data_IF_213650960645
#
_entry.id   IF_213650960645
#
_cell.length_a   1.000
_cell.length_b   1.000
_cell.length_c   1.000
_cell.angle_alpha   90.00
_cell.angle_beta   90.00
_cell.angle_gamma   90.00
#
_symmetry.space_group_name_H-M   'P 1'
#
loop_
_entity.id
_entity.type
_entity.pdbx_description
1 polymer ?
#
# COMPACT_ATOMS: atom_id res chain seq x y z
N UNK A 1 -39.73 32.38 20.86
CA UNK A 1 -38.94 32.71 19.60
C UNK A 1 -37.90 32.08 21.06
N UNK A 2 -37.12 31.32 20.27
CA UNK A 2 -35.28 30.25 20.40
C UNK A 2 -35.74 29.24 21.17
N UNK A 3 -35.35 27.96 20.95
CA UNK A 3 -34.33 27.26 20.23
C UNK A 3 -32.96 27.58 20.70
N UNK A 4 -31.81 26.13 20.75
CA UNK A 4 -31.90 25.49 21.69
C UNK A 4 -31.36 24.88 22.48
N UNK A 5 -30.87 23.99 23.40
CA UNK A 5 -29.88 23.09 24.08
C UNK A 5 -28.41 22.95 23.22
N UNK A 6 -27.17 23.20 23.74
CA UNK A 6 -26.22 22.97 22.86
C UNK A 6 -26.13 20.77 23.86
N UNK A 7 -26.45 20.33 23.08
CA UNK A 7 -26.15 19.08 22.68
C UNK A 7 -24.65 18.68 21.38
N UNK A 8 -24.09 17.68 21.82
CA UNK A 8 -23.16 17.41 20.62
C UNK A 8 -21.76 18.32 21.10
N UNK A 9 -21.53 18.11 21.86
CA UNK A 9 -19.61 18.21 22.27
C UNK A 9 -19.32 17.04 22.38
N UNK A 10 -19.67 15.62 21.32
CA UNK A 10 -18.81 14.48 21.62
C UNK A 10 -17.68 14.79 20.76
N UNK A 11 -16.32 15.05 21.69
CA UNK A 11 -14.91 15.26 20.87
C UNK A 11 -15.40 13.83 20.69
N UNK A 12 -15.55 12.99 19.16
CA UNK A 12 -15.05 11.66 18.91
C UNK A 12 -13.58 12.16 19.18
N UNK A 13 -13.43 11.05 19.90
CA UNK A 13 -12.45 10.35 20.72
C UNK A 13 -11.92 9.54 18.91
N UNK A 14 -10.95 10.24 18.60
CA UNK A 14 -10.39 9.18 17.14
C UNK A 14 -10.26 8.13 17.83
N UNK A 15 -10.58 7.18 18.03
CA UNK A 15 -10.45 5.79 17.74
C UNK A 15 -9.61 5.74 17.30
N UNK A 16 -8.51 5.49 18.25
CA UNK A 16 -7.15 5.20 17.08
C UNK A 16 -7.07 4.48 16.10
N UNK A 17 -6.84 4.84 14.44
CA UNK A 17 -7.36 4.11 13.97
C UNK A 17 -6.87 2.82 13.75
N UNK A 18 -6.79 1.59 13.33
CA UNK A 18 -6.05 0.52 13.19
C UNK A 18 -5.32 0.30 12.25
N UNK A 19 -4.81 1.57 11.78
CA UNK A 19 -3.95 1.79 10.64
C UNK A 19 -2.76 0.83 10.99
N UNK A 20 -2.91 -0.31 9.83
CA UNK A 20 -1.68 -0.63 10.21
C UNK A 20 -0.32 -0.28 8.80
N UNK A 21 0.81 0.05 9.33
CA UNK A 21 1.78 0.40 8.77
C UNK A 21 2.16 -0.58 7.68
N UNK A 22 2.49 -0.97 6.35
CA UNK A 22 3.50 -1.74 5.30
C UNK A 22 4.03 -1.02 4.17
N UNK A 23 5.17 -1.78 4.01
CA UNK A 23 5.92 -0.85 3.02
C UNK A 23 5.97 -1.82 2.04
N UNK A 24 6.07 -1.24 0.83
CA UNK A 24 6.21 -1.72 -0.60
C UNK A 24 7.17 -1.07 -1.15
N UNK A 25 7.94 -2.37 -1.78
CA UNK A 25 8.77 -2.16 -2.41
C UNK A 25 8.97 -2.21 -4.32
N UNK A 26 9.99 -1.63 -5.11
CA UNK A 26 9.55 -1.86 -6.39
C UNK A 26 11.43 -2.19 -6.83
N UNK A 27 11.21 -3.40 -6.63
CA UNK A 27 12.58 -3.97 -7.32
C UNK A 27 12.83 -5.19 -8.31
N UNK A 28 13.81 -5.54 -8.91
CA UNK A 28 13.79 -6.39 -10.36
C UNK A 28 12.39 -6.05 -10.77
N UNK A 29 11.70 -5.06 -11.60
CA UNK A 29 10.92 -5.51 -12.11
C UNK A 29 9.41 -6.01 -11.32
N UNK A 30 9.37 -5.74 -10.10
CA UNK A 30 8.50 -7.03 -9.78
C UNK A 30 8.05 -5.51 -7.98
N UNK A 31 6.72 -5.93 -7.64
CA UNK A 31 6.06 -5.06 -6.09
C UNK A 31 6.13 -6.10 -5.05
N UNK A 32 7.31 -5.48 -4.07
CA UNK A 32 6.83 -6.18 -3.46
C UNK A 32 6.43 -5.43 -2.10
N UNK A 33 5.77 -6.23 -0.89
CA UNK A 33 5.29 -5.81 0.25
C UNK A 33 5.28 -6.04 1.95
N UNK A 34 6.42 -5.47 2.58
CA UNK A 34 6.18 -6.12 3.67
C UNK A 34 5.20 -5.49 4.81
N UNK A 35 4.90 -6.09 5.96
CA UNK A 35 4.08 -5.69 7.05
C UNK A 35 5.54 -5.75 8.30
N UNK A 36 4.72 -5.10 9.35
CA UNK A 36 5.49 -5.02 10.81
C UNK A 36 5.71 -6.61 11.28
N UNK A 37 5.42 -7.74 10.67
CA UNK A 37 6.05 -8.93 10.81
C UNK A 37 7.90 -8.86 10.25
N UNK A 38 8.11 -7.75 9.73
CA UNK A 38 9.32 -8.27 8.96
C UNK A 38 8.83 -9.06 7.62
N UNK A 39 8.14 -9.63 7.37
CA UNK A 39 7.52 -10.64 6.33
C UNK A 39 7.19 -9.80 5.08
N UNK A 40 7.74 -10.43 4.01
CA UNK A 40 7.71 -9.50 2.10
C UNK A 40 7.34 -11.09 1.86
N UNK A 41 6.62 -10.48 1.33
CA UNK A 41 5.65 -10.90 -0.08
C UNK A 41 5.93 -10.34 -1.58
N UNK A 42 5.98 -11.23 -2.55
CA UNK A 42 5.76 -10.71 -3.88
C UNK A 42 4.20 -10.68 -4.17
N UNK A 43 4.08 -9.20 -4.48
CA UNK A 43 2.52 -8.82 -5.10
C UNK A 43 2.14 -9.38 -6.25
N UNK A 44 3.48 -8.95 -6.94
CA UNK A 44 3.24 -8.45 -8.61
C UNK A 44 4.52 -8.31 -9.23
N UNK A 45 3.82 -8.07 -10.83
CA UNK A 45 4.77 -7.72 -11.64
C UNK A 45 5.12 -5.96 -11.91
N UNK A 46 6.17 -5.57 -11.92
CA UNK A 46 6.70 -3.81 -12.11
C UNK A 46 7.13 -3.62 -13.59
N UNK A 47 6.14 -3.63 -14.57
CA UNK A 47 7.38 -3.89 -15.76
C UNK A 47 7.50 -2.68 -15.76
N UNK A 48 8.48 -1.81 -17.35
CA UNK A 48 8.98 -0.04 -17.47
C UNK A 48 8.16 -0.78 -19.08
N UNK A 49 6.87 -0.30 -19.09
CA UNK A 49 6.06 0.12 -20.42
C UNK A 49 6.89 1.43 -21.25
N UNK A 50 7.95 1.25 -21.45
CA UNK A 50 8.38 2.62 -23.24
C UNK A 50 9.46 3.52 -21.71
N UNK A 51 8.57 4.89 -21.47
CA UNK A 51 8.59 5.85 -21.12
C UNK A 51 8.15 5.60 -19.72
N UNK A 52 6.87 4.87 -19.22
CA UNK A 52 6.24 4.63 -18.16
C UNK A 52 6.37 3.44 -17.02
N UNK A 53 6.03 3.29 -16.40
CA UNK A 53 5.50 2.24 -15.52
C UNK A 53 4.16 1.07 -15.57
N UNK A 54 4.19 0.29 -15.59
CA UNK A 54 2.98 -0.54 -15.73
C UNK A 54 3.17 -1.90 -14.55
N UNK A 55 2.01 -1.75 -13.18
CA UNK A 55 1.97 -3.23 -12.61
C UNK A 55 0.60 -3.82 -12.71
N UNK A 56 1.26 -4.99 -12.33
CA UNK A 56 -0.23 -5.87 -12.51
C UNK A 56 0.19 -7.26 -10.95
N UNK A 57 -0.50 -7.14 -10.51
CA UNK A 57 -1.16 -8.03 -8.74
C UNK A 57 -1.25 -9.59 -9.42
N UNK A 58 -0.28 -10.61 -9.43
CA UNK A 58 -0.49 -11.81 -9.14
C UNK A 58 -1.64 -12.50 -8.21
N UNK A 59 -1.63 -11.92 -7.80
CA UNK A 59 -3.23 -11.94 -6.77
C UNK A 59 -4.70 -11.82 -7.17
N UNK A 60 -4.64 -10.87 -8.56
CA UNK A 60 -5.75 -10.37 -9.04
C UNK A 60 -4.92 -9.69 -10.55
N UNK A 61 -5.48 -10.61 -11.75
CA UNK A 61 -5.05 -9.88 -12.97
C UNK A 61 -5.88 -8.67 -12.98
N UNK A 62 -6.94 -8.56 -12.69
CA UNK A 62 -7.54 -7.19 -13.06
C UNK A 62 -7.51 -5.63 -12.34
N UNK A 63 -6.57 -6.12 -11.29
CA UNK A 63 -5.76 -4.86 -10.26
C UNK A 63 -4.11 -4.44 -11.06
N UNK A 64 -4.35 -4.42 -12.49
CA UNK A 64 -3.64 -3.61 -13.30
C UNK A 64 -3.55 -2.58 -13.99
N UNK A 65 -2.53 -1.60 -13.86
CA UNK A 65 -2.63 -0.88 -14.40
C UNK A 65 -1.38 0.05 -14.95
N UNK A 66 -1.59 1.05 -16.57
CA UNK A 66 -0.10 1.53 -16.57
C UNK A 66 -0.26 3.05 -17.41
N UNK A 67 1.32 3.40 -17.96
CA UNK A 67 1.03 4.96 -17.76
C UNK A 67 1.49 5.58 -16.60
N UNK A 68 2.26 5.33 -15.44
CA UNK A 68 2.93 6.04 -14.64
C UNK A 68 4.06 6.49 -14.93
N UNK A 69 4.27 8.00 -14.67
CA UNK A 69 5.80 8.04 -14.77
C UNK A 69 7.03 7.63 -14.22
N UNK A 70 6.37 7.41 -12.89
CA UNK A 70 7.93 6.66 -12.28
C UNK A 70 7.55 5.49 -11.40
N UNK A 71 8.05 4.72 -10.91
CA UNK A 71 8.32 3.44 -10.06
C UNK A 71 7.13 3.68 -8.61
N UNK A 72 7.20 4.67 -7.93
CA UNK A 72 6.44 5.49 -6.94
C UNK A 72 5.16 5.77 -7.11
N UNK A 73 5.02 6.04 -8.72
CA UNK A 73 3.67 6.60 -8.79
C UNK A 73 2.82 5.19 -9.41
N UNK A 74 3.44 3.94 -9.34
CA UNK A 74 2.89 2.89 -10.04
C UNK A 74 2.71 2.39 -8.56
N UNK A 75 3.78 2.15 -7.64
CA UNK A 75 3.58 1.79 -5.93
C UNK A 75 2.08 2.20 -5.74
N UNK A 76 2.09 3.62 -5.65
CA UNK A 76 0.61 4.78 -5.01
C UNK A 76 -0.27 4.11 -5.41
N UNK A 77 -0.69 4.07 -7.13
CA UNK A 77 -1.40 3.06 -7.69
C UNK A 77 -1.82 1.97 -6.89
N UNK A 78 -0.77 1.08 -6.95
CA UNK A 78 -1.08 -0.19 -6.54
C UNK A 78 -1.60 0.02 -4.80
N UNK A 79 -1.15 0.99 -4.10
CA UNK A 79 -1.78 1.38 -2.43
C UNK A 79 -3.46 1.70 -3.07
N UNK A 80 -3.14 2.19 -4.03
CA UNK A 80 -5.01 3.00 -3.94
C UNK A 80 -5.79 1.72 -4.76
N UNK A 81 -5.19 0.86 -5.10
CA UNK A 81 -5.99 0.01 -5.81
C UNK A 81 -6.50 -1.48 -4.84
N UNK A 82 -5.93 -1.30 -3.83
CA UNK A 82 -5.77 -2.43 -2.96
C UNK A 82 -6.28 -2.69 -1.58
N UNK A 83 -6.47 -3.14 -0.57
CA UNK A 83 -7.11 -2.87 0.95
C UNK A 83 -6.53 -3.83 1.95
N UNK A 84 -6.83 -3.03 3.27
CA UNK A 84 -6.27 -4.08 3.92
C UNK A 84 -6.42 -5.38 4.32
N UNK A 85 -7.72 -5.70 3.64
CA UNK A 85 -8.00 -7.20 3.78
C UNK A 85 -7.49 -8.09 2.55
N UNK A 86 -7.25 -7.53 1.50
CA UNK A 86 -6.67 -8.11 0.54
C UNK A 86 -5.48 -7.69 0.66
N UNK A 87 -4.86 -7.36 1.42
CA UNK A 87 -3.25 -7.55 1.45
C UNK A 87 -3.00 -8.47 3.12
N UNK A 88 -4.13 -8.93 3.89
CA UNK A 88 -4.05 -9.55 5.13
C UNK A 88 -3.88 -11.06 4.18
N UNK A 89 -5.06 -11.08 3.48
CA UNK A 89 -5.04 -12.10 2.36
C UNK A 89 -4.11 -12.71 1.26
N UNK A 90 -3.34 -11.98 1.18
CA UNK A 90 -1.96 -12.43 0.28
C UNK A 90 -1.02 -12.67 1.61
N UNK A 91 -0.73 -11.90 2.79
CA UNK A 91 0.29 -12.07 3.41
C UNK A 91 -0.39 -13.82 4.12
N UNK A 92 -1.48 -14.04 4.28
CA UNK A 92 -1.77 -15.26 4.66
C UNK A 92 -1.45 -16.49 3.20
N UNK A 93 -2.05 -16.01 2.16
CA UNK A 93 -1.81 -16.99 1.40
C UNK A 93 -0.40 -17.31 0.42
N UNK A 94 0.38 -15.97 0.38
CA UNK A 94 1.79 -15.85 0.37
C UNK A 94 2.94 -16.86 1.12
N UNK A 95 4.08 -17.39 0.76
CA UNK A 95 5.13 -17.35 1.44
C UNK A 95 6.01 -16.29 1.49
N UNK A 96 6.52 -16.10 2.32
CA UNK A 96 7.65 -15.16 3.19
C UNK A 96 8.90 -15.54 2.01
N UNK A 97 9.26 -14.24 1.00
CA UNK A 97 10.16 -14.26 0.48
C UNK A 97 11.50 -13.49 0.94
N UNK A 98 11.29 -12.97 1.91
CA UNK A 98 12.45 -12.41 2.60
C UNK A 98 13.39 -13.18 3.29
N UNK A 99 13.59 -14.77 3.06
CA UNK A 99 14.66 -15.12 3.14
C UNK A 99 15.77 -15.10 1.62
N UNK A 100 15.30 -14.87 0.77
CA UNK A 100 15.79 -14.90 -0.83
C UNK A 100 15.96 -13.06 -0.81
N UNK A 101 16.04 -12.16 0.06
CA UNK A 101 15.95 -10.86 -0.08
C UNK A 101 16.40 -10.33 -1.50
N UNK A 102 15.13 -9.34 -2.24
CA UNK A 102 16.08 -9.06 -3.41
C UNK A 102 16.73 -7.37 -3.14
N UNK A 103 17.78 -7.19 -3.60
CA UNK A 103 18.71 -6.21 -3.18
C UNK A 103 17.69 -4.76 -3.00
N UNK A 104 16.83 -4.61 -1.66
CA UNK A 104 16.01 -3.58 -1.44
C UNK A 104 16.33 -2.08 -1.26
N UNK A 105 17.77 -2.07 -0.95
CA UNK A 105 18.72 -0.95 -0.35
C UNK A 105 18.49 0.10 -0.98
N UNK A 106 18.35 0.29 -2.43
CA UNK A 106 18.49 1.48 -3.17
C UNK A 106 17.08 1.12 -4.13
N UNK A 107 15.84 0.37 -3.43
CA UNK A 107 14.89 0.26 -4.50
C UNK A 107 13.72 1.11 -3.89
N UNK A 108 12.71 1.81 -5.05
CA UNK A 108 11.96 2.55 -4.60
C UNK A 108 11.07 2.09 -3.60
N UNK A 109 10.61 2.82 -2.74
CA UNK A 109 9.81 2.04 -1.41
C UNK A 109 9.22 3.36 -1.31
N UNK A 110 8.03 2.84 -0.91
CA UNK A 110 6.25 3.74 -0.26
C UNK A 110 6.00 2.79 0.61
N UNK A 111 5.80 3.91 2.11
CA UNK A 111 5.00 3.56 3.49
C UNK A 111 3.94 4.04 3.72
N UNK A 112 2.88 2.88 3.94
CA UNK A 112 1.83 3.42 3.67
C UNK A 112 1.07 2.56 4.96
N UNK A 113 -0.02 3.63 5.32
CA UNK A 113 -0.92 2.95 6.74
C UNK A 113 -2.13 2.91 6.16
N UNK A 114 -2.24 1.42 6.18
CA UNK A 114 -3.44 1.08 5.46
C UNK A 114 -5.10 1.03 6.52
N UNK A 115 -6.37 1.50 6.96
CA UNK A 115 -6.86 1.46 8.28
C UNK A 115 -7.60 0.07 7.26
N UNK A 116 -8.07 -0.64 8.57
CA UNK A 116 -8.52 -1.91 8.57
C UNK A 116 -10.19 -1.78 7.62
N UNK A 117 -10.80 -0.43 8.45
CA UNK A 117 -11.87 0.16 7.48
C UNK A 117 -12.22 0.43 6.26
N UNK A 118 -10.78 -0.05 4.96
CA UNK A 118 -10.74 0.00 4.20
C UNK A 118 -10.53 1.74 2.99
N UNK A 119 -10.08 2.83 4.59
CA UNK A 119 -9.40 4.02 3.69
C UNK A 119 -8.18 3.67 3.63
N UNK A 120 -7.46 3.77 2.60
CA UNK A 120 -6.23 4.18 2.48
C UNK A 120 -5.88 5.46 2.11
N UNK A 121 -4.92 5.70 3.03
CA UNK A 121 -4.03 6.92 3.11
C UNK A 121 -2.99 6.57 2.54
N UNK A 122 -2.21 6.89 0.99
CA UNK A 122 -1.37 7.40 0.83
C UNK A 122 -0.10 8.09 1.48
N UNK A 123 0.76 7.82 2.35
CA UNK A 123 1.49 8.52 2.90
C UNK A 123 2.77 8.63 1.66
N UNK A 124 2.48 9.32 1.10
CA UNK A 124 3.56 9.69 -0.25
C UNK A 124 4.79 10.64 1.14
N UNK A 125 5.94 10.00 1.36
CA UNK A 125 6.67 10.84 1.69
C UNK A 125 7.84 11.45 0.62
N UNK A 126 6.38 12.54 0.58
CA UNK A 126 7.84 13.61 -0.67
C UNK A 126 9.24 14.31 0.43
N UNK A 127 9.88 13.62 0.20
CA UNK A 127 11.27 14.00 0.85
C UNK A 127 11.88 15.21 -0.36
N UNK A 128 12.11 16.11 -0.02
CA UNK A 128 12.64 17.02 -0.57
C UNK A 128 14.07 17.12 -0.20
#
# INVERSE_FOLDING_TARGET
MTTPVPSAGVRAAAAAPTAVPFTFYAANGRVYASNVKDKLIDLGRLDREGKGYAFQLDADEKIASSGFESPEHALAGVVGAITFLFLDGQFTALADVGGERPDLIDAPQIHVTLDALGKSEPAIAADV
#
